data_IF_808953201748
#
_entry.id   IF_808953201748
#
_cell.length_a   1.000
_cell.length_b   1.000
_cell.length_c   1.000
_cell.angle_alpha   90.00
_cell.angle_beta   90.00
_cell.angle_gamma   90.00
#
_symmetry.space_group_name_H-M   'P 1'
#
loop_
_entity.id
_entity.type
_entity.pdbx_description
1 polymer ?
#
# COMPACT_ATOMS: atom_id res chain seq x y z
N UNK A 1 57.40 -31.62 43.53
CA UNK A 1 56.12 -31.38 42.34
C UNK A 1 55.96 -29.62 42.26
N UNK A 2 56.29 -29.55 41.10
CA UNK A 2 56.33 -28.20 40.78
C UNK A 2 55.18 -27.38 39.50
N UNK A 3 54.47 -26.87 40.10
CA UNK A 3 53.60 -26.02 39.96
C UNK A 3 53.74 -25.17 38.16
N UNK A 4 53.49 -26.08 37.28
CA UNK A 4 52.86 -24.92 35.81
C UNK A 4 52.27 -24.26 35.85
N UNK A 5 51.94 -22.46 35.50
CA UNK A 5 50.63 -21.72 34.94
C UNK A 5 50.33 -22.30 34.02
N UNK A 6 49.32 -22.97 33.51
CA UNK A 6 48.19 -22.92 32.59
C UNK A 6 48.58 -21.25 32.01
N UNK A 7 48.67 -20.96 30.81
CA UNK A 7 49.00 -19.96 29.71
C UNK A 7 47.36 -20.42 29.06
N UNK A 8 46.56 -19.20 29.47
CA UNK A 8 45.18 -19.31 28.64
C UNK A 8 45.00 -18.73 27.17
N UNK A 9 44.97 -19.55 26.38
CA UNK A 9 44.96 -19.17 24.66
C UNK A 9 44.18 -17.97 24.69
N UNK A 10 44.60 -17.14 24.16
CA UNK A 10 44.03 -15.83 23.56
C UNK A 10 43.02 -16.06 22.23
N UNK A 11 41.65 -15.87 22.92
CA UNK A 11 40.31 -16.26 22.08
C UNK A 11 40.37 -15.56 20.76
N UNK A 12 41.16 -15.46 19.56
CA UNK A 12 40.83 -14.55 18.08
C UNK A 12 39.13 -14.89 17.79
N UNK A 13 38.55 -13.99 18.48
CA UNK A 13 37.13 -13.40 17.48
C UNK A 13 37.75 -12.71 16.26
N UNK A 14 36.85 -13.43 14.92
CA UNK A 14 37.83 -13.19 14.32
C UNK A 14 37.37 -11.55 13.75
N UNK A 15 38.01 -10.18 13.57
CA UNK A 15 37.46 -9.02 13.47
C UNK A 15 36.14 -9.03 12.32
N UNK A 16 35.48 -8.34 13.32
CA UNK A 16 33.69 -7.92 12.40
C UNK A 16 34.14 -7.02 11.23
N UNK A 17 35.07 -7.00 10.91
CA UNK A 17 36.10 -6.00 9.60
C UNK A 17 34.22 -6.06 8.20
N UNK A 18 33.61 -7.63 8.13
CA UNK A 18 32.80 -7.58 7.39
C UNK A 18 31.51 -7.00 7.07
N UNK A 19 31.16 -6.57 8.70
CA UNK A 19 29.79 -6.13 8.95
C UNK A 19 30.45 -4.81 8.59
N UNK A 20 31.38 -4.10 8.84
CA UNK A 20 31.84 -3.10 9.09
C UNK A 20 31.93 -2.54 7.27
N UNK A 21 32.52 -3.27 6.54
CA UNK A 21 32.04 -3.11 4.89
C UNK A 21 31.15 -3.20 5.09
N UNK A 22 30.06 -4.01 5.02
CA UNK A 22 28.78 -3.79 4.68
C UNK A 22 27.64 -2.68 4.98
N UNK A 23 28.17 -2.18 6.30
CA UNK A 23 27.54 -0.70 6.57
C UNK A 23 28.06 0.37 5.84
N UNK A 24 29.77 0.19 5.69
CA UNK A 24 29.80 1.30 4.79
C UNK A 24 29.64 1.20 3.32
N UNK A 25 29.13 -0.10 2.70
CA UNK A 25 29.18 -0.30 1.17
C UNK A 25 27.35 0.29 1.30
N UNK A 26 26.29 0.06 2.19
CA UNK A 26 25.02 0.67 2.62
C UNK A 26 24.96 2.11 2.62
N UNK A 27 25.81 2.56 3.17
CA UNK A 27 25.97 4.19 3.60
C UNK A 27 26.69 5.02 2.59
N UNK A 28 27.12 4.45 1.66
CA UNK A 28 27.58 4.25 0.28
C UNK A 28 27.39 4.60 -0.73
N UNK A 29 25.98 3.42 -0.49
CA UNK A 29 24.83 3.16 -1.55
C UNK A 29 23.69 4.31 -1.13
N UNK A 30 23.42 5.20 -0.37
CA UNK A 30 22.57 5.56 0.56
C UNK A 30 23.36 7.13 0.04
N UNK A 31 24.00 7.56 0.18
CA UNK A 31 25.07 8.84 -0.51
C UNK A 31 24.85 9.07 -1.78
N UNK A 32 24.97 7.79 -2.66
CA UNK A 32 25.37 7.87 -3.89
C UNK A 32 23.58 8.26 -4.67
N UNK A 33 22.96 7.28 -4.00
CA UNK A 33 21.25 7.58 -4.35
C UNK A 33 21.09 8.76 -4.14
N UNK A 34 21.16 9.60 -2.85
CA UNK A 34 20.81 10.70 -2.55
C UNK A 34 21.71 12.07 -2.87
N UNK A 35 22.89 11.68 -3.92
CA UNK A 35 23.52 12.61 -4.81
C UNK A 35 23.32 13.00 -5.97
N UNK A 36 22.72 11.48 -6.88
CA UNK A 36 22.49 11.20 -8.52
C UNK A 36 21.00 11.63 -8.30
N UNK A 37 19.96 11.36 -7.08
CA UNK A 37 18.04 10.87 -7.40
C UNK A 37 17.99 12.69 -7.37
N UNK A 38 17.72 12.80 -8.64
CA UNK A 38 17.13 13.85 -8.91
C UNK A 38 15.48 14.10 -7.80
N UNK A 39 15.76 15.33 -7.47
CA UNK A 39 14.96 15.87 -6.08
C UNK A 39 13.78 15.64 -5.97
N UNK A 40 12.88 15.72 -6.66
CA UNK A 40 11.50 15.44 -7.01
C UNK A 40 11.74 13.47 -6.43
N UNK A 41 12.00 12.81 -7.42
CA UNK A 41 11.90 11.05 -6.68
C UNK A 41 12.68 10.93 -5.51
N UNK A 42 13.60 11.71 -5.13
CA UNK A 42 14.29 11.50 -3.41
C UNK A 42 12.89 11.90 -2.48
N UNK A 43 12.02 12.98 -2.66
CA UNK A 43 11.39 13.16 -2.09
C UNK A 43 10.26 12.50 -2.48
N UNK A 44 9.57 11.75 -3.10
CA UNK A 44 8.85 10.72 -3.65
C UNK A 44 9.15 9.21 -3.01
N UNK A 45 10.55 8.99 -3.00
CA UNK A 45 11.00 7.89 -2.16
C UNK A 45 10.90 7.30 -0.25
N UNK A 46 11.07 9.42 -0.32
CA UNK A 46 11.08 9.55 0.87
C UNK A 46 9.88 9.73 1.75
N UNK A 47 8.78 9.92 0.95
CA UNK A 47 7.68 10.39 0.95
C UNK A 47 6.87 9.06 1.41
N UNK A 48 6.88 8.35 0.40
CA UNK A 48 6.62 6.51 -0.17
C UNK A 48 7.05 6.15 0.86
N UNK A 49 8.32 5.68 1.40
CA UNK A 49 8.59 5.14 2.19
C UNK A 49 8.13 5.71 4.06
N UNK A 50 8.08 6.68 3.95
CA UNK A 50 7.55 7.27 5.36
C UNK A 50 6.27 6.68 5.34
N UNK A 51 5.66 6.78 4.10
CA UNK A 51 3.92 6.54 4.48
C UNK A 51 3.67 5.00 4.27
N UNK A 52 4.18 4.16 3.65
CA UNK A 52 4.35 2.59 3.74
C UNK A 52 4.65 2.50 5.10
N UNK A 53 5.50 2.63 5.69
CA UNK A 53 5.63 2.29 7.29
C UNK A 53 4.74 3.25 8.14
N UNK A 54 4.45 4.21 8.04
CA UNK A 54 2.64 4.46 8.58
C UNK A 54 1.39 3.68 8.03
N UNK A 55 1.57 3.47 7.29
CA UNK A 55 0.47 2.17 6.46
C UNK A 55 0.17 1.03 7.60
N UNK A 56 1.78 0.54 7.49
CA UNK A 56 2.34 -0.44 8.42
C UNK A 56 1.92 -0.18 9.64
N UNK A 57 2.07 0.75 10.53
CA UNK A 57 1.80 1.06 11.93
C UNK A 57 0.41 1.47 11.98
N UNK A 58 0.25 2.05 11.08
CA UNK A 58 -2.03 2.38 10.89
C UNK A 58 -2.38 1.80 9.47
N UNK A 59 -3.03 1.12 9.22
CA UNK A 59 -3.48 0.72 7.76
C UNK A 59 -4.84 1.35 7.72
N UNK A 60 -5.45 1.97 8.54
CA UNK A 60 -6.81 3.19 8.40
C UNK A 60 -6.09 3.99 7.77
N UNK A 61 -4.82 4.27 7.49
CA UNK A 61 -4.24 5.26 6.27
C UNK A 61 -4.41 5.18 5.15
N UNK A 62 -4.36 3.83 4.58
CA UNK A 62 -4.78 3.54 3.53
C UNK A 62 -5.95 3.82 2.99
N UNK A 63 -6.96 3.73 4.15
CA UNK A 63 -8.64 3.95 3.86
C UNK A 63 -8.85 5.64 3.52
N UNK A 64 -7.30 6.63 4.12
CA UNK A 64 -7.92 7.92 3.64
C UNK A 64 -7.34 8.18 2.13
N UNK A 65 -5.88 7.51 2.59
CA UNK A 65 -5.55 7.60 1.10
C UNK A 65 -6.68 7.30 -0.25
N UNK A 66 -7.29 6.14 0.24
CA UNK A 66 -7.89 5.37 -1.32
C UNK A 66 -8.62 6.62 -1.34
N UNK A 67 -9.90 7.18 -0.40
CA UNK A 67 -10.31 8.33 -0.60
C UNK A 67 -9.95 9.59 -1.11
N UNK A 68 -8.79 10.42 -1.21
CA UNK A 68 -8.11 10.56 -1.97
C UNK A 68 -8.09 10.86 -3.12
N UNK A 69 -7.27 9.31 -3.27
CA UNK A 69 -6.73 8.87 -4.72
C UNK A 69 -8.02 8.59 -5.92
N UNK A 70 -8.92 7.86 -5.26
CA UNK A 70 -9.94 7.42 -6.37
C UNK A 70 -10.64 8.17 -7.13
N UNK A 71 -10.84 9.78 -6.71
CA UNK A 71 -11.24 10.73 -7.74
C UNK A 71 -10.19 11.31 -8.76
N UNK A 72 -9.26 10.97 -8.67
CA UNK A 72 -7.85 11.59 -9.68
C UNK A 72 -7.48 10.03 -10.30
N UNK A 73 -7.89 8.75 -9.78
CA UNK A 73 -7.56 7.62 -10.60
C UNK A 73 -7.31 7.52 -12.22
N UNK A 74 -8.25 8.41 -12.55
CA UNK A 74 -8.44 8.25 -14.47
C UNK A 74 -7.34 8.79 -15.36
N UNK A 75 -6.17 9.62 -14.07
CA UNK A 75 -5.49 10.39 -15.22
C UNK A 75 -4.05 9.34 -15.47
N UNK A 76 -4.00 8.32 -14.61
CA UNK A 76 -2.74 7.65 -14.03
C UNK A 76 -3.02 6.13 -13.88
N UNK A 77 -2.89 6.01 -15.23
CA UNK A 77 -2.94 4.24 -15.47
C UNK A 77 -1.35 3.55 -16.02
N UNK A 78 -0.81 2.54 -15.72
CA UNK A 78 -0.01 2.14 -16.14
C UNK A 78 -0.34 1.02 -17.29
N UNK A 79 0.16 0.89 -18.67
CA UNK A 79 -0.35 -0.18 -19.13
C UNK A 79 0.63 -1.78 -18.52
N UNK A 80 -0.12 -2.69 -17.93
CA UNK A 80 0.45 -4.15 -18.02
C UNK A 80 -0.07 -5.39 -18.98
N UNK A 81 0.36 -5.38 -19.98
CA UNK A 81 -0.41 -6.26 -20.87
C UNK A 81 -2.05 -5.88 -21.33
N UNK A 82 -2.89 -6.62 -21.16
CA UNK A 82 -4.22 -6.44 -21.30
C UNK A 82 -5.22 -6.07 -20.24
N UNK A 83 -4.09 -5.81 -18.93
CA UNK A 83 -4.16 -5.05 -17.86
C UNK A 83 -4.13 -3.29 -18.03
N UNK A 84 -4.47 -2.69 -16.73
CA UNK A 84 -4.19 -1.40 -16.97
C UNK A 84 -3.65 -1.36 -14.95
N UNK A 85 -2.95 -1.21 -14.91
CA UNK A 85 -2.45 -0.75 -13.04
C UNK A 85 -2.73 0.54 -12.84
N UNK A 86 -3.72 0.89 -12.12
CA UNK A 86 -3.93 2.09 -11.38
C UNK A 86 -2.97 2.68 -9.97
N UNK A 87 -2.49 3.62 -9.68
CA UNK A 87 -2.42 3.70 -7.53
C UNK A 87 -3.61 3.31 -6.53
N UNK A 88 -4.62 3.62 -7.64
CA UNK A 88 -6.00 2.70 -6.31
C UNK A 88 -5.56 1.34 -6.39
N UNK A 89 -5.48 0.20 -7.36
CA UNK A 89 -5.27 -0.88 -7.23
C UNK A 89 -3.33 -1.21 -6.22
N UNK A 90 -2.44 -0.43 -6.46
CA UNK A 90 -1.32 -0.99 -5.84
C UNK A 90 -1.90 -0.23 -4.33
N UNK A 91 -2.50 1.14 -4.10
CA UNK A 91 -2.97 1.27 -2.72
C UNK A 91 -3.95 0.06 -1.83
N UNK A 92 -4.96 -0.37 -2.74
CA UNK A 92 -5.88 -1.31 -2.12
C UNK A 92 -4.69 -2.32 -1.88
N UNK A 93 -3.57 -2.92 -2.64
CA UNK A 93 -3.03 -3.64 -2.45
C UNK A 93 -2.08 -3.69 -0.92
N UNK A 94 -1.64 -2.64 -1.22
CA UNK A 94 -0.39 -2.30 0.10
C UNK A 94 -0.99 -2.22 1.44
N UNK A 95 -2.61 -1.51 1.89
CA UNK A 95 -3.45 -1.41 2.51
C UNK A 95 -4.11 -2.64 3.13
N UNK A 96 -4.40 -3.82 2.34
CA UNK A 96 -4.80 -4.89 2.55
C UNK A 96 -3.07 -5.64 3.11
N UNK A 97 -2.02 -5.60 2.41
CA UNK A 97 -0.94 -5.94 2.83
C UNK A 97 -0.54 -5.45 3.95
N UNK A 98 0.03 -4.52 4.39
CA UNK A 98 -0.36 -4.21 5.60
C UNK A 98 -1.26 -5.00 6.62
N UNK A 99 -2.77 -4.24 7.11
CA UNK A 99 -3.67 -4.91 7.56
C UNK A 99 -3.02 -6.34 7.88
N UNK A 100 -2.40 -7.28 6.99
CA UNK A 100 -2.78 -8.67 6.64
C UNK A 100 -1.33 -9.21 7.66
N UNK A 101 -0.02 -8.37 7.75
CA UNK A 101 0.78 -8.51 8.34
C UNK A 101 0.10 -8.29 10.00
N UNK A 102 -0.13 -7.19 9.99
CA UNK A 102 -0.37 -6.80 11.15
C UNK A 102 -1.54 -8.21 12.15
N UNK A 103 -2.14 -8.57 10.96
CA UNK A 103 -3.38 -9.23 12.03
C UNK A 103 -2.62 -10.81 12.31
N UNK A 104 -1.32 -10.92 11.19
CA UNK A 104 -0.70 -12.00 11.58
C UNK A 104 0.04 -12.19 12.68
N UNK A 105 0.40 -11.34 12.71
CA UNK A 105 1.00 -10.56 14.04
C UNK A 105 0.79 -10.60 15.10
N UNK A 106 -0.97 -10.85 15.06
CA UNK A 106 -1.58 -10.83 16.38
C UNK A 106 -2.17 -9.42 16.95
N UNK A 107 -1.74 -8.08 16.59
CA UNK A 107 -2.06 -6.74 16.50
C UNK A 107 -3.43 -6.22 16.12
N UNK A 108 -3.93 -7.62 15.96
CA UNK A 108 -5.29 -7.01 15.22
C UNK A 108 -5.97 -8.31 15.26
N UNK A 109 -7.78 -8.10 15.97
CA UNK A 109 -8.69 -9.29 16.17
C UNK A 109 -9.87 -9.25 14.57
N UNK A 110 -10.20 -9.62 14.35
CA UNK A 110 -10.92 -10.17 13.49
C UNK A 110 -12.05 -9.35 13.85
N UNK A 111 -12.94 -8.37 12.87
CA UNK A 111 -14.63 -8.26 13.29
C UNK A 111 -15.32 -8.49 12.27
N UNK A 112 -16.70 -8.84 12.90
CA UNK A 112 -17.89 -9.21 11.64
C UNK A 112 -17.36 -7.94 10.46
N UNK A 113 -17.91 -8.41 9.06
CA UNK A 113 -18.43 -8.15 8.10
C UNK A 113 -19.57 -8.76 7.41
N UNK A 114 -20.20 -7.74 7.90
CA UNK A 114 -21.94 -8.29 7.47
C UNK A 114 -22.24 -8.07 6.25
N UNK A 115 -21.88 -7.23 5.30
CA UNK A 115 -22.07 -7.45 4.11
C UNK A 115 -21.53 -8.61 3.06
N UNK A 116 -20.34 -9.29 3.82
CA UNK A 116 -19.80 -10.60 3.20
C UNK A 116 -20.09 -11.20 2.73
N UNK A 117 -21.71 -11.86 3.16
CA UNK A 117 -22.34 -13.01 2.68
C UNK A 117 -23.35 -12.03 1.41
N UNK A 118 -23.35 -10.87 1.19
CA UNK A 118 -23.99 -10.32 -0.05
C UNK A 118 -22.81 -10.53 -0.79
N UNK A 119 -21.71 -10.14 -1.11
CA UNK A 119 -20.41 -9.77 -2.12
C UNK A 119 -20.18 -11.39 -2.11
N UNK A 120 -19.78 -11.65 -1.49
CA UNK A 120 -19.18 -13.25 -1.95
C UNK A 120 -19.92 -13.85 -3.07
N UNK A 121 -21.63 -13.98 -3.25
CA UNK A 121 -22.43 -14.76 -3.66
C UNK A 121 -22.43 -13.57 -5.21
N UNK A 122 -22.32 -12.37 -5.00
CA UNK A 122 -22.08 -11.50 -6.34
C UNK A 122 -21.03 -11.27 -6.63
N UNK A 123 -19.77 -11.89 -6.18
CA UNK A 123 -18.65 -11.83 -6.94
C UNK A 123 -17.96 -13.29 -7.53
N UNK A 124 -18.92 -14.37 -7.05
CA UNK A 124 -19.31 -15.80 -7.59
C UNK A 124 -20.05 -15.66 -8.65
N UNK A 125 -20.96 -14.80 -8.95
CA UNK A 125 -22.18 -14.86 -10.27
C UNK A 125 -21.55 -13.80 -11.35
N UNK A 126 -20.34 -13.11 -11.24
CA UNK A 126 -19.33 -12.49 -11.67
C UNK A 126 -18.48 -12.94 -12.14
N UNK A 127 -17.68 -13.96 -11.61
CA UNK A 127 -16.53 -14.86 -12.37
C UNK A 127 -17.25 -15.91 -13.14
N UNK A 128 -18.66 -16.65 -12.82
CA UNK A 128 -19.31 -17.51 -13.28
C UNK A 128 -19.55 -16.32 -15.01
N UNK A 129 -20.21 -15.72 -14.92
CA UNK A 129 -20.58 -14.87 -15.94
C UNK A 129 -19.45 -14.61 -17.42
N UNK A 130 -18.33 -14.59 -16.66
CA UNK A 130 -17.65 -14.36 -16.98
C UNK A 130 -16.99 -15.50 -18.38
N UNK A 131 -17.73 -16.69 -17.93
CA UNK A 131 -17.71 -17.94 -18.96
C UNK A 131 -18.40 -17.56 -20.25
N UNK A 132 -19.36 -16.79 -20.03
CA UNK A 132 -19.95 -16.43 -21.69
C UNK A 132 -19.64 -14.89 -21.84
N UNK A 133 -18.62 -14.52 -21.28
CA UNK A 133 -17.84 -13.03 -22.16
C UNK A 133 -17.53 -13.37 -23.11
N UNK A 134 -18.06 -12.29 -24.14
CA UNK A 134 -17.46 -12.70 -25.83
C UNK A 134 -16.11 -11.78 -25.60
N UNK A 135 -15.55 -11.27 -24.74
CA UNK A 135 -14.21 -10.24 -24.55
C UNK A 135 -13.66 -10.59 -23.15
N UNK A 136 -12.35 -11.23 -22.56
CA UNK A 136 -12.00 -11.62 -21.13
C UNK A 136 -11.02 -10.57 -20.98
N UNK A 137 -10.93 -9.52 -21.90
CA UNK A 137 -10.25 -8.44 -21.96
C UNK A 137 -10.59 -7.21 -21.64
N UNK A 138 -11.87 -6.97 -22.05
CA UNK A 138 -12.81 -6.53 -21.16
C UNK A 138 -13.66 -7.07 -19.68
N UNK A 139 -13.69 -8.41 -19.71
CA UNK A 139 -13.95 -8.90 -18.11
C UNK A 139 -13.20 -8.57 -17.07
N UNK A 140 -11.93 -9.01 -17.22
CA UNK A 140 -11.05 -8.71 -16.77
C UNK A 140 -10.40 -7.50 -15.76
N UNK A 141 -10.69 -6.65 -15.94
CA UNK A 141 -10.43 -5.17 -15.37
C UNK A 141 -11.98 -4.91 -14.78
N UNK A 142 -12.89 -5.18 -15.38
CA UNK A 142 -14.14 -5.13 -14.25
C UNK A 142 -14.10 -6.47 -13.22
N UNK A 143 -13.74 -7.51 -13.03
CA UNK A 143 -13.88 -8.41 -12.58
C UNK A 143 -12.65 -7.82 -11.07
N UNK A 144 -11.38 -7.49 -11.51
CA UNK A 144 -10.90 -6.84 -10.38
C UNK A 144 -11.51 -5.46 -9.45
N UNK A 145 -12.11 -4.60 -10.49
CA UNK A 145 -13.15 -3.50 -9.78
C UNK A 145 -13.83 -4.02 -8.34
N UNK A 146 -14.38 -4.72 -9.08
CA UNK A 146 -15.25 -5.59 -8.52
C UNK A 146 -14.68 -6.73 -6.68
N UNK A 147 -13.66 -7.21 -6.92
CA UNK A 147 -12.78 -7.29 -6.03
C UNK A 147 -12.09 -6.53 -4.87
N UNK A 148 -12.00 -5.19 -5.65
CA UNK A 148 -11.18 -4.42 -4.79
C UNK A 148 -12.13 -3.46 -4.21
N UNK A 149 -13.53 -3.47 -4.43
CA UNK A 149 -14.77 -2.80 -3.75
C UNK A 149 -14.85 -3.97 -2.55
N UNK A 150 -14.59 -5.42 -2.94
CA UNK A 150 -14.60 -6.53 -1.87
C UNK A 150 -13.61 -6.18 -0.79
N UNK A 151 -12.25 -6.21 -0.92
CA UNK A 151 -11.17 -5.70 -0.38
C UNK A 151 -11.63 -4.42 0.64
N UNK A 152 -12.05 -3.29 0.01
CA UNK A 152 -11.64 -2.07 0.06
C UNK A 152 -13.23 -2.32 1.50
N UNK A 153 -14.23 -2.64 1.03
CA UNK A 153 -15.61 -3.05 2.38
C UNK A 153 -14.99 -4.12 3.02
N UNK A 154 -13.67 -4.92 3.17
CA UNK A 154 -13.64 -6.00 4.13
C UNK A 154 -12.24 -4.79 5.28
N UNK A 155 -11.46 -3.98 5.11
CA UNK A 155 -10.88 -3.10 5.50
C UNK A 155 -11.24 -2.38 6.13
N UNK A 156 -12.36 -1.58 5.40
CA UNK A 156 -13.86 -0.79 5.91
C UNK A 156 -14.05 -1.61 7.30
N UNK A 157 -14.29 -2.64 6.87
CA UNK A 157 -15.31 -3.61 8.52
C UNK A 157 -14.19 -4.31 9.55
N UNK A 158 -12.80 -4.69 9.56
CA UNK A 158 -11.67 -4.02 10.25
C UNK A 158 -11.21 -3.21 10.70
N UNK A 159 -11.23 -2.01 9.97
CA UNK A 159 -10.20 -1.11 10.83
C UNK A 159 -11.03 0.10 10.92
N UNK A 160 -12.12 0.16 10.57
CA UNK A 160 -13.04 1.91 11.21
C UNK A 160 -13.75 1.44 12.08
N UNK A 161 -13.32 2.02 13.20
CA UNK A 161 -14.29 2.69 14.57
C UNK A 161 -14.71 4.07 14.77
N UNK A 162 -15.34 3.99 15.59
CA UNK A 162 -16.22 5.10 15.69
C UNK A 162 -15.23 6.36 15.66
N UNK A 163 -13.94 6.62 16.41
CA UNK A 163 -13.25 7.22 16.40
C UNK A 163 -12.17 7.85 14.57
N UNK A 164 -12.71 6.62 13.76
CA UNK A 164 -12.44 7.16 12.15
C UNK A 164 -13.31 7.94 11.65
N UNK A 165 -14.73 7.40 12.10
CA UNK A 165 -15.92 8.53 11.28
C UNK A 165 -15.63 9.41 10.54
N UNK A 166 -15.37 10.53 11.52
CA UNK A 166 -14.86 12.08 11.27
C UNK A 166 -13.81 12.06 10.24
N UNK A 167 -12.73 12.02 11.03
CA UNK A 167 -11.60 12.21 10.00
C UNK A 167 -11.89 11.22 8.28
N UNK A 168 -12.65 10.61 8.06
CA UNK A 168 -13.23 9.62 7.31
C UNK A 168 -13.76 10.38 6.58
N UNK A 169 -14.80 10.89 7.31
CA UNK A 169 -15.83 12.11 6.78
C UNK A 169 -15.36 13.38 6.08
N UNK A 170 -14.28 14.02 6.71
CA UNK A 170 -13.67 14.99 6.44
C UNK A 170 -12.37 14.73 5.16
N UNK A 171 -11.86 13.57 5.01
CA UNK A 171 -11.25 13.00 4.16
C UNK A 171 -11.94 13.05 2.66
N UNK A 172 -13.25 12.42 2.69
CA UNK A 172 -14.08 12.13 1.78
C UNK A 172 -15.24 13.54 1.15
N UNK A 173 -15.01 14.67 1.78
CA UNK A 173 -15.09 15.73 1.67
C UNK A 173 -14.38 16.64 1.37
N UNK A 174 -13.29 16.74 1.62
CA UNK A 174 -11.96 17.23 1.13
C UNK A 174 -11.97 16.94 -0.43
N UNK A 175 -11.70 15.37 -0.61
CA UNK A 175 -11.31 14.33 -1.71
C UNK A 175 -12.66 15.22 -2.88
N UNK A 176 -13.84 15.45 -2.48
CA UNK A 176 -14.54 15.87 -3.52
C UNK A 176 -14.64 17.23 -3.85
N UNK A 177 -14.50 17.84 -2.74
CA UNK A 177 -14.14 19.13 -2.89
C UNK A 177 -12.98 19.61 -3.88
N UNK A 178 -11.67 19.13 -3.53
CA UNK A 178 -10.63 19.17 -4.63
C UNK A 178 -11.44 18.23 -6.29
N UNK A 179 -12.15 17.64 -6.28
CA UNK A 179 -12.58 17.09 -7.70
C UNK A 179 -13.08 17.98 -8.55
N UNK A 180 -14.31 18.44 -6.93
CA UNK A 180 -15.13 19.95 -7.77
C UNK A 180 -14.13 20.92 -8.01
N UNK A 181 -13.31 21.04 -7.61
CA UNK A 181 -12.15 22.83 -7.72
C UNK A 181 -11.68 22.29 -9.77
N UNK A 182 -11.33 20.80 -9.84
CA UNK A 182 -11.05 19.99 -10.92
C UNK A 182 -12.24 20.68 -11.88
N UNK A 183 -13.32 19.99 -11.57
CA UNK A 183 -14.10 20.47 -12.67
C UNK A 183 -14.47 21.78 -12.90
N UNK A 184 -14.54 22.00 -11.97
CA UNK A 184 -14.85 24.23 -12.31
C UNK A 184 -13.90 24.60 -13.17
N UNK A 185 -12.15 24.36 -12.91
CA UNK A 185 -11.52 25.04 -13.97
C UNK A 185 -11.37 24.03 -15.14
N UNK A 186 -12.03 22.44 -15.42
CA UNK A 186 -11.92 21.97 -16.74
C UNK A 186 -13.12 23.06 -17.38
N UNK A 187 -14.28 23.29 -16.86
CA UNK A 187 -15.23 24.10 -17.30
C UNK A 187 -14.64 25.77 -17.80
N UNK A 188 -14.49 26.32 -16.68
CA UNK A 188 -13.59 27.65 -16.88
C UNK A 188 -12.67 27.86 -18.12
N UNK A 189 -11.83 26.82 -18.03
CA UNK A 189 -11.04 26.93 -19.00
C UNK A 189 -10.97 26.16 -20.34
N UNK A 190 -12.16 25.45 -20.43
CA UNK A 190 -12.95 24.33 -21.38
C UNK A 190 -11.37 23.21 -22.00
N UNK A 191 -11.06 22.68 -20.77
CA UNK A 191 -9.89 22.01 -20.67
C UNK A 191 -10.93 20.39 -21.46
N UNK A 192 -11.49 20.24 -21.69
CA UNK A 192 -12.02 18.98 -21.45
C UNK A 192 -12.62 18.30 -23.08
#
# INVERSE_FOLDING_TARGET
>A
MTDRPMLSSPSTHPAPWREYAAYALIMLALAALLAFLPLKLGVALLAGLGFALALLRWPVLGLYALALVIPFSAVTRVPLGPASIGPTDLLVGAAFFAWFLRFTAGFQRRRPAPLLWLILPFLTILLYSTLAARSLTAALPELVKWAEVAVVYWLGAQLLTPKHRLPLLLTLLAAGSLEALIGIRQFVFRIG
#
